data_IF_383327441727
#
_entry.id   IF_383327441727
#
_cell.length_a   1.000
_cell.length_b   1.000
_cell.length_c   1.000
_cell.angle_alpha   90.00
_cell.angle_beta   90.00
_cell.angle_gamma   90.00
#
_symmetry.space_group_name_H-M   'P 1'
#
loop_
_entity.id
_entity.type
_entity.pdbx_description
1 polymer ?
#
# COMPACT_ATOMS: atom_id res chain seq x y z
N UNK A 1 30.74 36.56 33.51
CA UNK A 1 30.04 35.08 33.87
C UNK A 1 28.68 35.18 31.96
N UNK A 2 29.81 35.12 31.11
CA UNK A 2 29.12 34.95 29.99
C UNK A 2 28.36 33.71 30.08
N UNK A 3 26.61 33.60 29.93
CA UNK A 3 25.65 32.16 29.98
C UNK A 3 26.26 31.95 28.48
N UNK A 4 26.64 30.76 28.32
CA UNK A 4 26.37 29.67 27.20
C UNK A 4 25.11 29.57 26.35
N UNK A 5 24.43 30.17 25.81
CA UNK A 5 23.35 29.57 25.14
C UNK A 5 23.99 29.03 23.78
N UNK A 6 23.74 28.03 23.42
CA UNK A 6 23.74 26.88 22.63
C UNK A 6 21.95 26.90 21.69
N UNK A 7 22.26 27.58 20.17
CA UNK A 7 20.93 27.79 19.64
C UNK A 7 20.84 26.45 19.01
N UNK A 8 20.29 25.42 18.98
CA UNK A 8 19.77 23.84 18.41
C UNK A 8 18.46 23.96 17.76
N UNK A 9 19.21 24.21 16.74
CA UNK A 9 17.82 24.04 15.69
C UNK A 9 16.80 22.56 14.93
N UNK A 10 15.52 22.77 15.90
CA UNK A 10 15.16 20.97 15.79
C UNK A 10 14.02 21.39 14.16
N UNK A 11 13.91 19.94 13.64
CA UNK A 11 13.05 19.84 12.36
C UNK A 11 12.04 19.34 12.81
N UNK A 12 10.84 19.12 12.94
CA UNK A 12 9.13 18.19 12.70
C UNK A 12 9.67 16.97 12.55
N UNK A 13 9.78 16.15 13.01
CA UNK A 13 10.10 14.83 12.45
C UNK A 13 8.48 14.04 11.83
N UNK A 14 8.33 13.63 10.70
CA UNK A 14 7.57 12.76 10.70
C UNK A 14 7.23 11.78 11.43
N UNK A 15 6.22 10.72 11.36
CA UNK A 15 5.17 9.82 11.81
C UNK A 15 6.30 9.01 11.84
N UNK A 16 6.76 7.94 13.14
CA UNK A 16 7.43 7.09 13.26
C UNK A 16 6.72 5.96 12.62
N UNK A 17 7.39 5.35 11.64
CA UNK A 17 7.04 3.76 10.74
C UNK A 17 6.99 2.97 11.97
N UNK A 18 5.65 2.15 11.35
CA UNK A 18 5.15 0.65 12.52
C UNK A 18 6.65 -0.48 12.24
N UNK A 19 6.99 -0.93 13.52
CA UNK A 19 7.47 -2.10 13.56
C UNK A 19 6.71 -2.68 13.76
N UNK A 20 6.66 -4.79 13.78
CA UNK A 20 6.23 -5.68 14.60
C UNK A 20 5.47 -5.15 15.74
N UNK A 21 6.32 -4.95 17.10
CA UNK A 21 5.82 -4.38 18.37
C UNK A 21 4.79 -3.50 18.38
N UNK A 22 5.18 -2.77 17.52
CA UNK A 22 4.33 -1.28 17.75
C UNK A 22 3.11 -1.35 16.62
N UNK A 23 3.08 -2.28 15.41
CA UNK A 23 2.12 -2.97 14.61
C UNK A 23 0.94 -3.84 15.48
N UNK A 24 1.59 -4.38 16.12
CA UNK A 24 0.86 -5.16 17.12
C UNK A 24 -0.13 -4.43 18.36
N UNK A 25 0.95 -3.32 18.88
CA UNK A 25 0.26 -2.69 19.98
C UNK A 25 -0.93 -1.42 19.47
N UNK A 26 -0.16 -1.51 18.01
CA UNK A 26 -1.68 -0.34 17.71
C UNK A 26 -3.16 -1.46 17.38
N UNK A 27 -2.73 -2.29 16.71
CA UNK A 27 -4.14 -3.43 16.66
C UNK A 27 -4.23 -3.63 17.75
N UNK A 28 -3.62 -4.05 19.07
CA UNK A 28 -4.70 -4.38 20.13
C UNK A 28 -5.56 -3.06 20.68
N UNK A 29 -4.59 -1.72 20.62
CA UNK A 29 -5.23 -0.57 21.00
C UNK A 29 -6.89 -0.55 20.22
N UNK A 30 -6.55 -0.81 18.89
CA UNK A 30 -8.00 -0.25 18.09
C UNK A 30 -8.97 -1.91 18.27
N UNK A 31 -8.89 -3.00 19.16
CA UNK A 31 -9.17 -3.48 19.19
C UNK A 31 -9.33 -5.16 17.86
N UNK A 32 -8.29 -5.04 17.40
CA UNK A 32 -8.37 -5.82 16.09
C UNK A 32 -7.16 -6.90 16.13
N UNK A 33 -8.18 -8.24 16.29
CA UNK A 33 -7.39 -9.33 16.53
C UNK A 33 -7.43 -9.68 17.47
N UNK A 34 -6.55 -10.85 17.85
CA UNK A 34 -6.10 -11.71 19.29
C UNK A 34 -4.73 -12.07 19.11
N UNK A 35 -4.08 -12.42 20.89
CA UNK A 35 -3.06 -12.77 20.59
C UNK A 35 -2.27 -14.04 19.56
N UNK A 36 -3.80 -15.21 19.67
CA UNK A 36 -3.58 -15.99 18.22
C UNK A 36 -3.44 -15.41 17.05
N UNK A 37 -3.66 -14.29 16.37
CA UNK A 37 -3.64 -13.82 15.58
C UNK A 37 -2.86 -12.89 15.27
N UNK A 38 -2.07 -12.39 15.77
CA UNK A 38 -0.98 -11.39 15.28
C UNK A 38 -0.41 -11.52 14.92
N UNK A 39 0.46 -12.79 15.16
CA UNK A 39 1.59 -13.27 13.91
C UNK A 39 0.82 -13.41 12.82
N UNK A 40 -0.11 -13.79 12.28
CA UNK A 40 -0.40 -14.56 11.37
C UNK A 40 -1.12 -13.41 10.63
N UNK A 41 -1.32 -12.32 11.30
CA UNK A 41 -2.18 -11.06 10.18
C UNK A 41 -0.64 -10.45 9.77
N UNK A 42 0.61 -10.39 10.77
CA UNK A 42 1.81 -9.91 10.24
C UNK A 42 2.43 -10.57 8.89
N UNK A 43 2.47 -12.01 8.92
CA UNK A 43 2.91 -13.18 8.08
C UNK A 43 2.34 -12.71 6.75
N UNK A 44 1.28 -13.12 6.96
CA UNK A 44 0.03 -12.94 5.57
C UNK A 44 -0.05 -11.31 4.75
N UNK A 45 0.13 -10.20 5.72
CA UNK A 45 0.36 -9.68 4.91
C UNK A 45 2.14 -9.08 4.09
N UNK A 46 2.77 -9.58 4.96
CA UNK A 46 4.29 -9.73 4.27
C UNK A 46 4.31 -10.97 2.94
N UNK A 47 3.64 -11.73 2.95
CA UNK A 47 3.70 -12.89 2.05
C UNK A 47 3.02 -12.65 0.65
N UNK A 48 1.99 -11.64 1.11
CA UNK A 48 1.39 -10.95 -0.05
C UNK A 48 1.94 -10.07 -0.82
N UNK A 49 2.81 -9.60 -0.13
CA UNK A 49 3.54 -8.30 -0.54
C UNK A 49 3.24 -6.86 -0.82
N UNK A 50 1.78 -6.86 0.20
CA UNK A 50 1.21 -5.56 0.87
C UNK A 50 2.05 -4.49 1.69
N UNK A 51 2.89 -5.15 2.65
CA UNK A 51 4.10 -4.52 2.80
C UNK A 51 5.33 -5.47 2.90
N UNK A 52 6.24 -4.41 2.95
CA UNK A 52 7.66 -4.83 2.61
C UNK A 52 8.25 -4.02 4.20
N UNK A 53 9.16 -5.03 4.68
CA UNK A 53 9.98 -4.84 6.27
C UNK A 53 11.57 -4.25 5.96
N UNK A 54 11.94 -3.38 5.94
CA UNK A 54 13.35 -2.66 5.78
C UNK A 54 13.90 -1.90 7.70
N UNK A 55 15.03 -2.52 7.44
CA UNK A 55 15.51 -2.39 8.93
C UNK A 55 14.45 -2.39 9.93
N UNK A 56 13.89 -3.49 10.25
CA UNK A 56 12.48 -3.70 10.93
C UNK A 56 11.75 -2.87 11.06
N UNK A 57 11.30 -1.77 10.29
CA UNK A 57 9.91 -0.90 9.74
C UNK A 57 9.46 -1.59 8.79
N UNK A 58 8.16 -1.42 8.79
CA UNK A 58 7.23 -1.47 7.67
C UNK A 58 6.62 -0.23 6.77
N UNK A 59 7.04 -0.76 5.58
CA UNK A 59 6.79 0.36 4.30
C UNK A 59 5.44 -0.47 3.38
N UNK A 60 4.23 0.50 3.34
CA UNK A 60 3.69 -0.13 2.06
C UNK A 60 4.44 -0.45 0.25
N UNK A 61 4.09 -1.37 -0.16
CA UNK A 61 4.21 -1.63 -1.43
C UNK A 61 2.86 -0.70 -1.94
N UNK A 62 3.65 -0.26 -3.60
CA UNK A 62 2.57 0.01 -4.19
C UNK A 62 0.97 -0.83 -4.01
N UNK A 63 1.12 -2.08 -4.21
CA UNK A 63 0.51 -2.90 -4.62
C UNK A 63 -0.37 -3.05 -3.51
N UNK A 64 0.01 -2.68 -1.97
CA UNK A 64 -0.85 -2.89 -1.02
C UNK A 64 -1.54 -1.38 -0.94
N UNK A 65 -0.96 -0.17 -1.41
CA UNK A 65 -1.77 1.19 -1.45
C UNK A 65 -3.10 0.69 -2.32
N UNK A 66 -2.83 0.04 -3.22
CA UNK A 66 -3.58 0.09 -4.27
C UNK A 66 -5.11 -0.95 -4.18
N UNK A 67 -4.68 -2.28 -3.58
CA UNK A 67 -5.68 -2.82 -3.43
C UNK A 67 -6.24 -2.15 -1.83
N UNK A 68 -5.67 -1.42 -1.35
CA UNK A 68 -6.02 -0.92 0.17
C UNK A 68 -7.09 0.11 -0.55
N UNK A 69 -6.96 0.79 -1.79
CA UNK A 69 -7.93 2.13 -2.07
C UNK A 69 -9.07 1.37 -2.52
N UNK A 70 -9.12 0.20 -3.61
CA UNK A 70 -10.32 -0.51 -4.06
C UNK A 70 -11.16 -1.11 -2.76
N UNK A 71 -10.14 -1.65 -1.46
CA UNK A 71 -11.08 -2.09 -0.90
C UNK A 71 -11.98 -1.02 -0.01
N UNK A 72 -11.65 0.12 0.08
CA UNK A 72 -12.04 1.10 0.75
C UNK A 72 -13.35 1.70 -0.04
N UNK A 73 -13.19 1.73 -1.67
CA UNK A 73 -14.23 1.94 -2.57
C UNK A 73 -15.13 0.77 -2.59
N UNK A 74 -15.18 -0.19 -2.45
CA UNK A 74 -16.15 -1.03 -2.38
C UNK A 74 -16.53 -1.81 -1.33
N UNK A 75 -15.48 -1.77 -0.60
CA UNK A 75 -16.00 -2.24 0.66
C UNK A 75 -15.37 -1.66 1.52
N UNK A 76 -16.06 -0.17 2.05
CA UNK A 76 -15.84 1.13 2.97
C UNK A 76 -16.46 -0.13 4.51
N UNK A 77 -17.52 -0.31 4.61
CA UNK A 77 -17.99 -1.10 5.94
C UNK A 77 -16.92 -2.45 6.65
N UNK A 78 -16.59 -3.36 5.73
CA UNK A 78 -15.80 -4.14 6.09
C UNK A 78 -14.20 -3.59 6.26
N UNK A 79 -13.65 -2.37 5.78
CA UNK A 79 -12.52 -2.02 6.20
C UNK A 79 -12.33 -0.67 7.28
N UNK A 80 -13.83 -0.04 7.83
CA UNK A 80 -14.25 0.43 9.14
C UNK A 80 -13.47 -0.38 10.13
N UNK A 81 -12.21 0.19 10.92
CA UNK A 81 -11.85 -0.18 12.33
C UNK A 81 -13.22 -0.31 13.28
N UNK A 82 -14.25 0.12 13.15
CA UNK A 82 -14.84 -0.26 14.20
C UNK A 82 -15.49 -1.00 13.84
N UNK A 83 -16.27 -1.68 12.66
CA UNK A 83 -16.46 -2.79 12.29
C UNK A 83 -15.65 -3.98 12.34
N UNK A 84 -14.74 -3.84 12.16
CA UNK A 84 -14.07 -4.66 12.39
C UNK A 84 -13.58 -5.63 13.68
N UNK A 85 -13.04 -4.51 14.51
CA UNK A 85 -13.20 -4.88 16.09
C UNK A 85 -14.93 -5.46 16.90
N UNK A 86 -15.97 -4.95 16.04
CA UNK A 86 -17.47 -5.26 16.40
C UNK A 86 -17.47 -6.42 16.33
N UNK A 87 -16.95 -7.58 15.09
CA UNK A 87 -16.57 -8.61 14.21
C UNK A 87 -15.89 -9.40 15.43
N UNK A 88 -14.94 -9.00 15.89
CA UNK A 88 -14.30 -10.23 17.37
C UNK A 88 -14.93 -9.85 18.55
N UNK A 89 -15.52 -8.98 18.87
CA UNK A 89 -16.73 -9.14 20.11
C UNK A 89 -17.16 -9.87 20.09
N UNK A 90 -18.26 -9.75 18.57
CA UNK A 90 -19.37 -10.96 18.23
C UNK A 90 -18.60 -12.31 18.32
N UNK A 91 -17.36 -12.51 17.74
CA UNK A 91 -17.05 -13.99 18.00
C UNK A 91 -16.29 -14.29 19.45
N UNK A 92 -15.99 -13.48 20.52
CA UNK A 92 -15.95 -13.41 21.64
C UNK A 92 -17.23 -13.53 22.40
N UNK A 93 -18.63 -13.37 22.33
CA UNK A 93 -19.91 -13.38 22.60
C UNK A 93 -19.88 -15.02 22.25
N UNK A 94 -20.34 -15.74 21.14
CA UNK A 94 -20.55 -16.32 20.76
C UNK A 94 -19.69 -17.89 21.38
N UNK A 95 -18.44 -17.43 21.67
CA UNK A 95 -17.16 -18.65 22.74
C UNK A 95 -18.37 -18.30 24.07
N UNK A 96 -18.19 -17.61 24.74
CA UNK A 96 -18.43 -16.82 26.11
C UNK A 96 -20.16 -17.35 26.65
N UNK A 97 -20.82 -16.38 25.61
CA UNK A 97 -22.32 -16.75 26.01
C UNK A 97 -23.46 -17.27 24.59
N UNK A 98 -22.90 -18.29 23.92
CA UNK A 98 -23.38 -19.20 22.99
C UNK A 98 -24.63 -18.19 22.48
N UNK A 99 -24.00 -16.96 22.04
CA UNK A 99 -24.66 -16.32 20.49
C UNK A 99 -25.60 -17.43 19.03
N UNK A 100 -26.10 -16.66 18.59
CA UNK A 100 -26.46 -17.48 17.67
C UNK A 100 -25.41 -17.29 16.33
N UNK A 101 -24.39 -18.09 16.01
CA UNK A 101 -23.37 -17.59 15.59
C UNK A 101 -24.09 -17.48 13.84
N UNK A 102 -24.80 -18.11 13.24
CA UNK A 102 -25.64 -17.77 12.48
C UNK A 102 -26.21 -16.93 11.82
N UNK A 103 -26.55 -16.62 12.94
CA UNK A 103 -27.31 -14.71 12.86
C UNK A 103 -25.93 -13.86 12.71
N UNK A 104 -24.95 -14.34 13.73
CA UNK A 104 -23.59 -13.33 13.49
C UNK A 104 -23.35 -13.49 11.74
N UNK A 105 -23.25 -14.77 10.86
CA UNK A 105 -22.31 -14.96 9.98
C UNK A 105 -23.71 -14.31 8.77
N UNK A 106 -25.05 -14.80 9.10
CA UNK A 106 -25.93 -14.01 7.93
C UNK A 106 -25.70 -12.48 7.78
N UNK A 107 -25.77 -11.29 9.16
CA UNK A 107 -25.72 -10.23 9.59
C UNK A 107 -24.36 -9.51 8.58
N UNK A 108 -23.60 -10.83 8.68
CA UNK A 108 -22.00 -10.10 7.99
C UNK A 108 -22.18 -10.86 6.35
N UNK A 109 -22.90 -11.53 5.76
CA UNK A 109 -22.67 -12.10 4.65
C UNK A 109 -23.74 -11.38 3.75
N UNK A 110 -25.10 -11.09 4.42
CA UNK A 110 -25.60 -10.03 3.44
C UNK A 110 -25.25 -9.22 2.67
N UNK A 111 -24.84 -7.80 3.63
CA UNK A 111 -23.80 -6.52 3.01
C UNK A 111 -23.10 -7.06 2.39
N UNK A 112 -21.82 -7.62 2.74
CA UNK A 112 -21.12 -7.85 1.92
C UNK A 112 -20.87 -8.92 0.48
N UNK A 113 -22.43 -9.51 0.41
CA UNK A 113 -22.42 -10.24 -1.17
C UNK A 113 -22.87 -9.07 -2.12
N UNK A 114 -23.63 -8.17 -1.77
CA UNK A 114 -23.77 -7.27 -2.27
C UNK A 114 -23.08 -6.29 -2.44
N UNK A 115 -22.04 -6.12 -1.65
CA UNK A 115 -20.75 -5.08 -2.61
C UNK A 115 -19.94 -5.79 -3.07
N UNK A 116 -20.29 -7.24 -3.31
CA UNK A 116 -18.69 -8.17 -3.39
C UNK A 116 -19.65 -8.15 -4.80
N UNK A 117 -21.03 -8.25 -5.54
CA UNK A 117 -21.94 -8.33 -6.19
C UNK A 117 -21.37 -7.17 -7.49
N UNK A 118 -21.53 -5.98 -6.72
CA UNK A 118 -21.22 -4.85 -7.29
C UNK A 118 -20.08 -4.51 -8.08
N UNK A 119 -18.73 -4.90 -7.05
CA UNK A 119 -17.43 -5.02 -7.12
C UNK A 119 -17.27 -6.19 -7.98
N UNK A 120 -17.75 -7.28 -8.47
CA UNK A 120 -17.24 -7.81 -9.69
C UNK A 120 -17.84 -7.18 -11.09
N UNK A 121 -18.93 -6.54 -11.37
CA UNK A 121 -19.27 -5.42 -12.17
C UNK A 121 -18.16 -5.14 -12.67
N UNK A 122 -18.11 -3.72 -11.13
CA UNK A 122 -17.42 -2.50 -11.45
C UNK A 122 -16.10 -2.68 -11.15
N UNK A 123 -15.70 -3.38 -10.33
CA UNK A 123 -13.77 -3.22 -10.16
C UNK A 123 -13.36 -4.26 -10.94
N UNK A 124 -12.34 -3.03 -12.18
CA UNK A 124 -11.32 -3.25 -12.75
C UNK A 124 -10.30 -3.75 -12.26
N UNK A 125 -9.49 -4.92 -12.45
CA UNK A 125 -8.25 -5.11 -11.71
C UNK A 125 -7.23 -4.42 -11.72
N UNK A 126 -6.43 -4.16 -10.49
CA UNK A 126 -5.53 -3.15 -9.77
C UNK A 126 -4.76 -3.12 -10.93
N UNK A 127 -4.26 -4.09 -11.90
CA UNK A 127 -3.30 -3.71 -12.55
C UNK A 127 -3.43 -3.44 -13.62
N UNK A 128 -4.45 -2.82 -14.19
CA UNK A 128 -5.58 -2.55 -15.32
C UNK A 128 -5.76 -1.13 -15.26
N UNK A 129 -5.62 -0.66 -14.36
CA UNK A 129 -5.21 0.74 -14.26
C UNK A 129 -4.40 1.85 -14.36
N UNK A 130 -4.40 2.06 -15.31
CA UNK A 130 -3.47 3.02 -15.63
C UNK A 130 -3.89 4.78 -14.80
N UNK A 131 -3.37 5.02 -13.98
CA UNK A 131 -3.44 6.10 -13.33
C UNK A 131 -2.85 7.77 -14.56
N UNK A 132 -3.41 8.44 -14.52
CA UNK A 132 -2.28 9.55 -15.25
C UNK A 132 -1.44 10.23 -14.56
N UNK A 133 -0.14 10.78 -14.79
CA UNK A 133 0.76 11.24 -14.50
C UNK A 133 1.22 13.14 -14.75
N UNK A 134 1.41 13.77 -13.84
CA UNK A 134 2.02 14.69 -14.48
C UNK A 134 2.93 14.80 -15.34
N UNK A 135 3.50 13.94 -15.89
CA UNK A 135 4.83 14.17 -16.72
C UNK A 135 4.46 13.65 -18.36
N UNK A 136 5.28 14.73 -19.19
CA UNK A 136 5.17 14.55 -20.10
C UNK A 136 5.79 13.65 -20.86
N UNK A 137 5.91 12.73 -22.17
CA UNK A 137 6.46 11.70 -22.52
C UNK A 137 8.03 12.32 -23.47
N UNK A 138 9.46 12.02 -22.71
CA UNK A 138 10.51 12.95 -23.75
C UNK A 138 10.69 12.56 -25.26
N UNK A 139 9.83 11.08 -25.58
CA UNK A 139 10.19 10.78 -27.03
C UNK A 139 9.34 11.14 -27.94
N UNK A 140 7.58 11.68 -27.51
CA UNK A 140 6.95 12.03 -27.74
C UNK A 140 5.43 12.94 -27.60
N UNK A 141 5.79 13.53 -26.38
CA UNK A 141 5.49 14.50 -25.79
C UNK A 141 3.95 14.30 -25.26
N UNK A 142 3.52 13.02 -25.62
CA UNK A 142 1.82 12.79 -25.03
C UNK A 142 2.38 12.21 -23.57
N UNK A 143 1.18 12.17 -22.97
CA UNK A 143 1.06 12.62 -21.50
C UNK A 143 1.60 10.96 -21.18
N UNK A 144 1.76 10.87 -19.88
CA UNK A 144 2.65 9.33 -18.93
C UNK A 144 1.74 9.09 -18.36
N UNK A 145 1.63 7.74 -17.77
CA UNK A 145 0.36 7.14 -17.51
C UNK A 145 0.99 6.12 -16.46
N UNK A 146 1.08 5.30 -14.91
CA UNK A 146 1.84 4.87 -14.31
C UNK A 146 0.82 3.94 -14.58
N UNK A 147 1.41 2.93 -15.14
CA UNK A 147 1.11 1.79 -15.12
C UNK A 147 2.15 0.75 -13.87
N UNK A 148 1.54 -0.70 -13.81
CA UNK A 148 2.01 -1.99 -12.54
C UNK A 148 2.72 -2.80 -13.83
N UNK A 149 4.07 -3.17 -13.55
CA UNK A 149 4.84 -4.21 -13.80
C UNK A 149 5.44 -5.16 -12.42
N UNK A 150 6.16 -6.07 -12.98
CA UNK A 150 6.86 -6.99 -12.05
C UNK A 150 7.69 -6.56 -11.15
N UNK A 151 8.48 -5.41 -11.29
CA UNK A 151 8.96 -4.47 -10.43
C UNK A 151 8.35 -3.35 -10.02
N UNK A 152 6.99 -3.02 -9.62
CA UNK A 152 6.51 -1.89 -9.02
C UNK A 152 5.73 -1.36 -9.99
N UNK A 153 5.30 -0.03 -9.43
CA UNK A 153 4.83 1.25 -10.34
C UNK A 153 5.81 1.63 -11.37
N UNK A 154 5.21 2.07 -12.52
CA UNK A 154 6.22 2.31 -13.56
C UNK A 154 5.25 3.76 -14.97
N UNK A 155 6.01 4.67 -14.49
CA UNK A 155 5.48 5.56 -16.22
C UNK A 155 5.36 4.94 -17.31
N UNK A 156 4.55 5.38 -17.83
CA UNK A 156 4.95 4.24 -19.89
C UNK A 156 3.97 5.40 -20.66
N UNK A 157 4.11 5.98 -21.52
CA UNK A 157 3.60 6.52 -22.53
C UNK A 157 2.18 5.52 -22.79
N UNK A 158 1.14 7.31 -22.95
CA UNK A 158 -0.18 6.85 -23.25
C UNK A 158 -0.45 6.30 -24.43
N UNK A 159 0.45 6.64 -25.33
CA UNK A 159 0.48 6.38 -26.42
C UNK A 159 0.70 5.17 -27.31
N UNK A 160 1.32 4.09 -26.50
CA UNK A 160 1.81 2.70 -25.80
C UNK A 160 0.53 1.97 -26.86
N UNK A 161 0.99 1.25 -27.92
CA UNK A 161 2.22 0.62 -28.08
C UNK A 161 2.81 1.27 -29.48
N UNK A 162 2.41 2.37 -29.88
CA UNK A 162 3.02 3.19 -30.63
C UNK A 162 4.13 3.94 -30.17
N UNK A 163 4.03 4.32 -29.13
CA UNK A 163 5.36 4.61 -28.24
C UNK A 163 5.95 4.00 -27.05
N UNK A 164 6.83 3.17 -26.94
CA UNK A 164 7.55 2.36 -26.16
C UNK A 164 7.96 2.90 -24.91
N UNK A 165 7.92 4.25 -24.72
CA UNK A 165 8.61 4.37 -23.31
C UNK A 165 8.55 4.39 -22.40
N UNK A 166 9.39 3.68 -21.21
CA UNK A 166 8.89 3.16 -20.10
C UNK A 166 9.76 3.88 -19.35
N UNK A 167 9.68 4.98 -17.94
CA UNK A 167 10.70 5.25 -16.92
C UNK A 167 10.37 4.65 -15.51
N UNK A 168 11.16 4.19 -14.79
CA UNK A 168 10.67 3.88 -13.38
C UNK A 168 10.46 5.37 -12.80
N UNK A 169 9.48 5.03 -11.52
CA UNK A 169 9.29 6.35 -10.40
C UNK A 169 9.14 6.22 -9.66
N UNK A 170 9.91 7.21 -8.48
CA UNK A 170 10.08 6.84 -7.11
C UNK A 170 8.47 6.10 -6.67
N UNK A 171 8.36 5.96 -5.21
CA UNK A 171 7.28 5.78 -4.10
C UNK A 171 6.16 6.87 -4.54
N UNK A 172 7.08 8.39 -4.13
CA UNK A 172 5.96 9.52 -4.50
C UNK A 172 5.52 9.87 -6.17
N UNK A 173 5.58 8.92 -6.77
CA UNK A 173 5.41 9.31 -8.16
C UNK A 173 6.48 9.47 -9.15
N UNK A 174 7.38 10.56 -8.48
CA UNK A 174 8.54 10.97 -9.67
C UNK A 174 9.12 10.27 -10.65
N UNK A 175 9.11 10.72 -11.92
CA UNK A 175 9.93 10.18 -12.42
C UNK A 175 11.89 10.00 -12.35
N UNK A 176 12.12 9.36 -11.89
CA UNK A 176 13.83 8.34 -11.80
C UNK A 176 14.29 8.93 -13.34
N UNK A 177 15.16 9.76 -13.66
CA UNK A 177 15.95 10.05 -14.45
C UNK A 177 16.97 8.89 -14.34
N UNK A 178 17.37 8.34 -15.39
CA UNK A 178 18.56 7.58 -14.98
C UNK A 178 19.70 8.50 -15.46
N UNK A 179 20.40 8.63 -14.22
CA UNK A 179 21.55 9.55 -14.09
C UNK A 179 23.24 8.30 -14.65
N UNK A 180 23.09 8.78 -15.89
CA UNK A 180 24.23 8.29 -16.73
C UNK A 180 25.62 8.35 -16.10
N UNK A 181 26.16 7.29 -15.77
CA UNK A 181 27.22 7.48 -14.91
C UNK A 181 28.46 7.83 -15.95
N UNK A 182 29.53 8.88 -15.64
CA UNK A 182 30.29 9.65 -16.73
C UNK A 182 31.40 8.26 -16.33
N UNK A 183 31.44 7.05 -16.01
CA UNK A 183 32.63 6.10 -16.13
C UNK A 183 32.09 5.48 -17.23
N UNK A 184 32.68 4.99 -18.47
CA UNK A 184 32.26 4.28 -19.95
C UNK A 184 32.75 3.40 -19.00
N UNK A 185 32.04 2.09 -19.60
CA UNK A 185 31.92 0.57 -19.93
C UNK A 185 33.70 0.49 -20.50
N UNK A 186 34.34 -0.24 -19.56
CA UNK A 186 35.96 -0.24 -20.12
C UNK A 186 36.10 -1.32 -21.46
N UNK A 187 34.59 -1.95 -21.76
CA UNK A 187 35.04 -3.63 -22.74
C UNK A 187 34.14 -3.00 -23.79
N UNK A 188 33.17 -1.92 -23.93
CA UNK A 188 32.17 -1.27 -24.73
C UNK A 188 32.17 -0.08 -25.62
N UNK A 189 32.99 0.35 -24.00
CA UNK A 189 32.97 1.95 -24.68
C UNK A 189 31.81 3.46 -24.38
N UNK A 190 30.51 2.19 -23.87
CA UNK A 190 29.42 2.71 -23.88
C UNK A 190 29.31 3.59 -21.84
N UNK A 191 28.64 4.47 -22.01
CA UNK A 191 27.79 5.18 -20.56
C UNK A 191 27.80 3.64 -19.68
N UNK A 192 28.09 3.87 -18.84
CA UNK A 192 27.38 2.89 -17.53
C UNK A 192 26.16 3.54 -17.07
N UNK A 193 25.00 3.35 -17.11
CA UNK A 193 23.87 3.47 -16.43
C UNK A 193 23.82 2.97 -15.08
#
# INVERSE_FOLDING_TARGET
MVVDIKPEQHFTKAPARYTEGSLVRALEKEGIGRPSTYAAIISTIQERDYVEQKEKKFFATDLGEIVTDKLNEFFPKIMDIAFTRYMEEQLDKIEEHHLDWLGVLREFYGPFKQNLDTALVQMKHAKAEAAPSEYKCPRCGRQLIYRFGKNGKFLSCSAYPECKFASPCDKEGTMLEEKVSEHKCPVCGKPMV
#
